data_IF_243554531664
#
_entry.id   IF_243554531664
#
_cell.length_a   1.000
_cell.length_b   1.000
_cell.length_c   1.000
_cell.angle_alpha   90.00
_cell.angle_beta   90.00
_cell.angle_gamma   90.00
#
_symmetry.space_group_name_H-M   'P 1'
#
loop_
_entity.id
_entity.type
_entity.pdbx_description
1 polymer ?
#
# COMPACT_ATOMS: atom_id res chain seq x y z
N UNK A 1 18.72 33.34 -19.53
CA UNK A 1 18.93 31.78 -19.30
C UNK A 1 17.94 31.18 -18.04
N UNK A 2 17.52 31.16 -16.42
CA UNK A 2 16.81 31.04 -15.89
C UNK A 2 15.52 30.18 -16.18
N UNK A 3 14.91 31.17 -17.20
CA UNK A 3 13.30 31.04 -17.27
C UNK A 3 13.36 29.62 -18.57
N UNK A 4 14.40 29.12 -19.13
CA UNK A 4 14.20 28.19 -20.01
C UNK A 4 14.85 26.71 -18.89
N UNK A 5 15.50 26.70 -18.17
CA UNK A 5 15.65 25.47 -16.79
C UNK A 5 14.16 25.48 -16.23
N UNK A 6 13.42 26.36 -15.98
CA UNK A 6 12.18 25.92 -15.14
C UNK A 6 10.72 25.54 -16.34
N UNK A 7 11.22 25.10 -17.54
CA UNK A 7 10.41 25.00 -18.59
C UNK A 7 10.63 23.34 -19.34
N UNK A 8 12.15 23.00 -18.72
CA UNK A 8 12.34 21.90 -18.86
C UNK A 8 12.13 20.72 -17.83
N UNK A 9 11.93 21.42 -16.36
CA UNK A 9 11.88 20.79 -15.23
C UNK A 9 10.28 20.68 -15.38
N UNK A 10 9.70 21.14 -15.63
CA UNK A 10 7.91 21.30 -16.08
C UNK A 10 7.87 19.99 -17.21
N UNK A 11 8.11 19.77 -18.11
CA UNK A 11 8.02 19.29 -18.91
C UNK A 11 8.43 17.82 -18.78
N UNK A 12 9.47 17.81 -18.21
CA UNK A 12 10.09 16.70 -17.80
C UNK A 12 8.82 15.39 -16.78
N UNK A 13 8.50 16.42 -15.67
CA UNK A 13 7.32 16.19 -15.18
C UNK A 13 6.59 15.82 -16.02
N UNK A 14 6.05 16.26 -16.65
CA UNK A 14 4.99 16.19 -17.62
C UNK A 14 4.94 14.66 -18.78
N UNK A 15 6.24 14.46 -19.22
CA UNK A 15 6.50 13.64 -20.00
C UNK A 15 6.48 12.10 -19.09
N UNK A 16 6.80 12.60 -17.53
CA UNK A 16 6.45 11.03 -16.96
C UNK A 16 5.16 11.16 -16.53
N UNK A 17 4.62 12.17 -16.52
CA UNK A 17 2.77 11.64 -16.24
C UNK A 17 2.12 11.35 -17.44
N UNK A 18 3.27 10.86 -18.88
CA UNK A 18 1.58 10.59 -19.94
C UNK A 18 1.90 9.26 -20.21
N UNK A 19 2.83 8.43 -19.33
CA UNK A 19 3.17 6.82 -19.57
C UNK A 19 2.22 6.22 -18.46
N UNK A 20 1.64 6.89 -18.09
CA UNK A 20 0.85 5.95 -16.91
C UNK A 20 -0.82 6.91 -17.25
N UNK A 21 -1.80 6.69 -17.45
CA UNK A 21 -3.14 7.42 -17.40
C UNK A 21 -3.52 7.46 -15.62
N UNK A 22 -2.65 8.03 -14.75
CA UNK A 22 -3.53 8.19 -13.38
C UNK A 22 -4.27 9.54 -13.77
N UNK A 23 -5.68 9.33 -12.99
CA UNK A 23 -6.09 10.65 -12.49
C UNK A 23 -5.81 10.72 -11.39
N UNK A 24 -4.65 11.81 -11.48
CA UNK A 24 -4.75 12.94 -10.58
C UNK A 24 -5.23 13.37 -9.89
N UNK A 25 -6.72 13.34 -10.11
CA UNK A 25 -7.81 14.38 -9.62
C UNK A 25 -8.77 13.82 -8.41
N UNK A 26 -7.91 13.15 -7.65
CA UNK A 26 -8.23 12.65 -6.21
C UNK A 26 -7.81 13.10 -5.45
N UNK A 27 -6.25 13.85 -5.26
CA UNK A 27 -5.72 14.46 -4.25
C UNK A 27 -6.53 15.70 -3.63
N UNK A 28 -6.83 15.85 -2.44
CA UNK A 28 -6.64 17.57 -1.99
C UNK A 28 -5.79 18.31 -2.56
N UNK A 29 -6.11 19.30 -3.64
CA UNK A 29 -5.17 20.22 -4.16
C UNK A 29 -4.03 20.92 -3.02
N UNK A 30 -4.79 21.13 -2.06
CA UNK A 30 -4.32 21.76 -0.81
C UNK A 30 -2.93 20.62 0.04
N UNK A 31 -3.08 19.25 -0.43
CA UNK A 31 -1.84 18.11 -0.08
C UNK A 31 -0.80 18.45 -0.83
N UNK A 32 -1.36 18.34 -1.85
CA UNK A 32 -0.70 18.25 -3.11
C UNK A 32 0.33 19.98 -3.21
N UNK A 33 -0.20 20.73 -2.78
CA UNK A 33 0.36 22.09 -2.94
C UNK A 33 1.25 21.94 -1.85
N UNK A 34 0.93 21.75 -0.73
CA UNK A 34 1.96 21.43 0.84
C UNK A 34 3.33 20.64 0.88
N UNK A 35 3.03 19.66 -0.15
CA UNK A 35 4.19 18.48 -0.67
C UNK A 35 4.91 19.56 -1.42
N UNK A 36 4.40 20.47 -2.29
CA UNK A 36 5.16 21.08 -3.64
C UNK A 36 5.82 22.21 -3.04
N UNK A 37 4.60 23.09 -1.85
CA UNK A 37 5.35 24.80 -1.48
C UNK A 37 6.18 24.45 -1.01
N UNK A 38 6.39 22.55 -0.05
CA UNK A 38 7.50 23.30 1.44
C UNK A 38 8.65 23.97 1.08
N UNK A 39 8.66 25.35 1.34
CA UNK A 39 9.64 26.30 0.92
C UNK A 39 11.14 25.77 1.32
N UNK A 40 11.47 24.74 1.59
CA UNK A 40 12.99 24.02 2.03
C UNK A 40 12.93 22.86 0.72
N UNK A 41 12.64 22.86 -0.69
CA UNK A 41 12.91 21.87 -1.42
C UNK A 41 13.64 22.86 -2.65
N UNK A 42 13.49 24.26 -2.62
CA UNK A 42 14.52 25.15 -3.21
C UNK A 42 15.32 25.71 -2.64
N UNK A 43 16.50 25.14 -1.90
CA UNK A 43 18.24 25.20 -1.98
C UNK A 43 18.54 25.52 -3.22
N UNK A 44 18.84 26.56 -3.17
CA UNK A 44 19.34 26.87 -4.52
C UNK A 44 20.87 26.58 -4.55
N UNK A 45 21.17 25.74 -3.71
CA UNK A 45 22.88 25.10 -3.84
C UNK A 45 22.49 23.50 -3.78
N UNK A 46 21.37 22.99 -4.14
CA UNK A 46 20.98 21.48 -4.33
C UNK A 46 21.16 21.07 -5.91
N UNK A 47 22.53 20.02 -5.63
CA UNK A 47 23.04 19.89 -7.51
C UNK A 47 22.07 18.71 -7.26
N UNK A 48 21.02 18.66 -8.29
CA UNK A 48 20.30 17.76 -9.05
C UNK A 48 20.93 16.63 -9.50
N UNK A 49 22.29 16.71 -10.33
CA UNK A 49 23.22 15.87 -11.02
C UNK A 49 23.49 14.58 -9.96
N UNK A 50 23.83 14.77 -8.59
CA UNK A 50 23.78 14.22 -7.47
C UNK A 50 22.94 12.81 -7.45
N UNK A 51 21.77 13.34 -7.46
CA UNK A 51 20.46 12.86 -7.48
C UNK A 51 20.02 10.93 -8.46
N UNK A 52 21.60 10.93 -8.76
CA UNK A 52 21.51 10.05 -10.02
C UNK A 52 21.16 8.17 -9.52
N UNK A 53 20.02 8.16 -9.56
CA UNK A 53 19.31 6.88 -9.36
C UNK A 53 18.45 6.96 -8.09
N UNK A 54 17.39 6.20 -8.48
CA UNK A 54 16.07 6.24 -7.74
C UNK A 54 16.36 5.52 -6.19
N UNK A 55 17.55 4.92 -5.96
CA UNK A 55 18.31 4.60 -4.86
C UNK A 55 18.54 5.75 -3.67
N UNK A 56 19.12 6.33 -4.55
CA UNK A 56 19.86 7.74 -3.84
C UNK A 56 18.88 8.66 -3.09
N UNK A 57 17.87 8.84 -3.49
CA UNK A 57 16.60 9.63 -2.77
C UNK A 57 16.09 8.89 -1.59
N UNK A 58 16.20 7.34 -1.98
CA UNK A 58 15.46 6.78 -0.57
C UNK A 58 16.28 7.06 0.61
N UNK A 59 17.48 7.28 0.52
CA UNK A 59 18.88 7.07 1.17
C UNK A 59 18.64 9.18 1.89
N UNK A 60 18.52 9.49 1.13
CA UNK A 60 18.61 11.32 1.53
C UNK A 60 17.45 11.32 2.71
N UNK A 61 18.28 11.85 4.32
CA UNK A 61 17.00 11.76 5.37
C UNK A 61 16.69 13.33 5.16
N UNK A 62 16.76 13.89 4.54
CA UNK A 62 15.52 15.16 3.86
C UNK A 62 14.17 14.45 3.27
N UNK A 63 14.44 13.60 2.21
CA UNK A 63 13.71 12.74 1.84
C UNK A 63 13.18 11.65 2.61
N UNK A 64 13.56 11.16 3.61
CA UNK A 64 13.20 10.21 4.47
C UNK A 64 12.29 11.10 5.34
N UNK A 65 12.42 12.25 5.71
CA UNK A 65 11.23 13.06 6.69
C UNK A 65 10.38 13.08 5.59
N UNK A 66 10.28 13.74 4.97
CA UNK A 66 9.08 13.99 3.74
C UNK A 66 7.99 12.38 3.17
N UNK A 67 8.91 11.48 3.42
CA UNK A 67 8.27 10.12 3.61
C UNK A 67 7.93 9.46 4.93
N UNK A 68 8.33 10.33 5.78
CA UNK A 68 7.53 9.85 7.54
C UNK A 68 6.52 10.84 7.68
N UNK A 69 6.33 12.33 6.87
CA UNK A 69 5.31 12.91 6.88
C UNK A 69 4.42 12.18 6.22
N UNK A 70 4.09 11.58 5.03
CA UNK A 70 3.27 11.01 3.91
C UNK A 70 3.18 9.98 4.84
N UNK A 71 3.76 8.81 5.68
CA UNK A 71 3.38 7.93 6.03
C UNK A 71 2.18 8.19 7.24
N UNK A 72 2.48 9.54 8.42
CA UNK A 72 1.50 10.19 8.73
C UNK A 72 -0.11 10.66 8.06
N UNK A 73 -0.10 10.36 7.10
CA UNK A 73 -1.71 10.48 6.12
C UNK A 73 -2.41 9.28 6.35
N UNK A 74 -2.18 7.79 6.79
CA UNK A 74 -3.00 7.51 7.07
C UNK A 74 -3.30 6.85 8.28
N UNK A 75 -4.61 6.83 9.34
CA UNK A 75 -4.29 6.39 10.51
C UNK A 75 -5.52 5.19 10.65
N UNK A 76 -6.19 4.81 9.67
CA UNK A 76 -6.73 3.27 9.34
C UNK A 76 -6.52 3.33 7.86
N UNK A 77 -7.14 1.87 7.53
CA UNK A 77 -7.46 0.67 6.89
C UNK A 77 -8.66 -0.18 6.65
N UNK A 78 -9.58 0.02 5.81
CA UNK A 78 -10.42 -0.35 5.60
C UNK A 78 -10.66 -1.48 4.35
N UNK A 79 -11.09 -2.96 4.42
CA UNK A 79 -11.28 -3.66 3.76
C UNK A 79 -12.50 -3.86 3.68
N UNK A 80 -12.87 -3.92 2.17
CA UNK A 80 -14.35 -4.43 1.94
C UNK A 80 -14.16 -5.71 0.46
N UNK A 81 -14.46 -7.45 1.48
CA UNK A 81 -14.16 -8.21 0.46
C UNK A 81 -15.44 -8.22 -0.42
N UNK A 82 -16.34 -8.03 -0.16
CA UNK A 82 -17.36 -8.31 -1.21
C UNK A 82 -17.17 -7.41 -2.19
N UNK A 83 -16.80 -6.02 -1.86
CA UNK A 83 -16.00 -5.12 -3.52
C UNK A 83 -15.45 -5.01 -3.87
N UNK A 84 -14.09 -5.98 -3.30
CA UNK A 84 -12.60 -6.17 -3.66
C UNK A 84 -12.14 -4.95 -3.27
N UNK A 85 -12.44 -4.50 -2.27
CA UNK A 85 -12.05 -3.02 -2.15
C UNK A 85 -10.88 -2.72 -0.53
N UNK A 86 -9.64 -2.00 -0.63
CA UNK A 86 -8.72 -1.45 0.41
C UNK A 86 -8.81 -0.39 0.02
N UNK A 87 -9.71 0.78 1.52
CA UNK A 87 -9.56 1.97 1.28
C UNK A 87 -8.69 2.58 2.36
N UNK A 88 -7.43 3.12 2.41
CA UNK A 88 -6.99 4.02 2.98
C UNK A 88 -7.96 5.70 3.55
N UNK A 89 -7.71 5.67 5.19
CA UNK A 89 -8.49 6.73 5.44
C UNK A 89 -7.82 7.64 6.30
N UNK A 90 -7.51 8.66 6.63
CA UNK A 90 -7.39 9.94 7.19
C UNK A 90 -8.62 10.56 8.08
N UNK A 91 -8.25 10.65 9.14
CA UNK A 91 -9.56 11.55 9.90
C UNK A 91 -10.61 11.43 9.71
N UNK A 92 -11.25 9.83 9.27
CA UNK A 92 -12.89 9.13 8.50
C UNK A 92 -12.43 9.17 7.45
N UNK A 93 -11.66 10.16 6.47
CA UNK A 93 -11.91 10.39 5.32
C UNK A 93 -11.29 9.39 4.08
N UNK A 94 -11.75 9.11 3.06
CA UNK A 94 -11.07 8.27 2.21
C UNK A 94 -10.18 9.26 1.35
N UNK A 95 -8.49 8.77 1.31
CA UNK A 95 -7.65 9.62 0.90
C UNK A 95 -7.20 8.70 -0.48
N UNK A 96 -7.34 7.65 -0.19
CA UNK A 96 -6.76 6.26 -1.66
C UNK A 96 -8.00 5.03 -1.50
N UNK A 97 -7.93 4.77 -2.32
CA UNK A 97 -8.84 2.91 -2.71
C UNK A 97 -7.42 2.25 -3.76
N UNK A 98 -7.51 0.95 -3.60
CA UNK A 98 -7.19 0.32 -4.37
C UNK A 98 -8.21 -1.27 -5.00
N UNK A 99 -8.38 -1.52 -5.63
CA UNK A 99 -8.42 -2.93 -5.52
C UNK A 99 -8.03 -3.96 -5.23
N UNK A 100 -8.49 -5.09 -4.57
CA UNK A 100 -7.74 -6.21 -4.13
C UNK A 100 -7.69 -7.69 -4.37
N UNK A 101 -7.10 -8.48 -4.37
CA UNK A 101 -7.64 -9.69 -4.82
C UNK A 101 -7.75 -10.83 -3.58
N UNK A 102 -8.68 -11.07 -3.21
CA UNK A 102 -8.41 -12.11 -2.57
C UNK A 102 -8.16 -13.72 -2.47
N UNK A 103 -8.69 -14.79 -2.02
CA UNK A 103 -8.81 -16.34 -2.13
C UNK A 103 -9.82 -16.82 -3.13
N UNK A 104 -9.86 -17.86 -3.54
CA UNK A 104 -10.85 -18.61 -4.57
C UNK A 104 -12.04 -18.87 -2.94
N UNK A 105 -11.94 -18.58 -1.84
CA UNK A 105 -13.00 -18.79 -1.29
C UNK A 105 -13.38 -17.52 -0.53
N UNK A 106 -13.48 -16.05 -0.93
CA UNK A 106 -13.54 -14.61 -0.54
C UNK A 106 -14.52 -14.68 0.72
N UNK A 107 -15.42 -15.09 0.50
CA UNK A 107 -16.71 -15.20 1.65
C UNK A 107 -16.52 -16.05 2.96
N UNK A 108 -16.94 -14.78 3.50
CA UNK A 108 -16.94 -15.48 5.36
C UNK A 108 -15.95 -15.27 5.95
N UNK A 109 -15.66 -15.12 7.60
CA UNK A 109 -14.41 -14.75 8.12
C UNK A 109 -13.61 -16.03 8.20
N UNK A 110 -11.99 -15.97 8.19
CA UNK A 110 -10.92 -17.30 8.21
C UNK A 110 -11.37 -17.43 9.89
N UNK A 111 -11.61 -19.31 9.93
CA UNK A 111 -11.51 -19.58 10.91
C UNK A 111 -10.43 -20.78 11.67
N UNK A 112 -9.33 -21.38 10.22
CA UNK A 112 -8.74 -21.97 10.74
C UNK A 112 -7.39 -22.44 9.51
N UNK A 113 -6.77 -22.65 10.13
CA UNK A 113 -5.30 -22.81 9.31
C UNK A 113 -5.57 -23.38 8.12
N UNK A 114 -5.34 -23.35 6.82
CA UNK A 114 -6.01 -24.17 5.34
C UNK A 114 -6.98 -23.67 4.74
N UNK A 115 -8.33 -23.09 5.53
CA UNK A 115 -8.88 -22.47 5.02
C UNK A 115 -9.73 -22.02 4.23
N UNK A 116 -8.34 -21.24 3.49
CA UNK A 116 -8.18 -20.38 2.44
C UNK A 116 -8.67 -18.87 3.16
N UNK A 117 -9.17 -18.59 3.43
CA UNK A 117 -10.05 -17.57 4.07
C UNK A 117 -9.31 -16.07 4.68
N UNK A 118 -9.91 -15.08 3.68
CA UNK A 118 -9.46 -13.61 4.48
C UNK A 118 -10.20 -13.65 5.94
N UNK A 119 -8.90 -13.11 7.17
CA UNK A 119 -9.79 -12.91 8.08
C UNK A 119 -11.13 -11.38 8.55
N UNK A 120 -12.39 -11.30 8.99
CA UNK A 120 -12.62 -10.79 9.28
C UNK A 120 -12.71 -9.48 10.97
N UNK A 121 -12.80 -8.56 10.75
CA UNK A 121 -12.62 -7.90 12.21
C UNK A 121 -11.59 -7.14 12.32
N UNK A 122 -10.99 -6.30 13.66
CA UNK A 122 -10.02 -5.14 13.19
C UNK A 122 -9.07 -6.11 13.96
N UNK A 123 -7.55 -5.75 13.18
CA UNK A 123 -6.29 -5.88 13.85
C UNK A 123 -5.51 -4.98 13.24
N UNK A 124 -3.86 -5.23 13.34
CA UNK A 124 -3.18 -4.36 13.58
C UNK A 124 -2.13 -4.82 12.36
N UNK A 125 -1.59 -3.66 11.46
CA UNK A 125 -0.71 -3.91 10.63
C UNK A 125 0.66 -3.85 10.95
N UNK A 126 1.37 -4.95 11.77
CA UNK A 126 2.34 -4.66 12.88
C UNK A 126 3.54 -5.15 12.19
N UNK A 127 3.76 -5.60 11.06
CA UNK A 127 5.27 -5.49 10.46
C UNK A 127 5.36 -5.74 9.12
N UNK A 128 6.72 -5.11 8.10
CA UNK A 128 6.89 -5.25 6.80
C UNK A 128 7.84 -5.91 6.32
N UNK A 129 7.77 -7.07 5.74
CA UNK A 129 8.62 -8.39 5.10
C UNK A 129 8.88 -7.54 3.86
N UNK A 130 10.18 -6.98 3.98
CA UNK A 130 10.96 -6.44 2.93
C UNK A 130 10.90 -7.64 1.56
N UNK A 131 11.28 -8.66 1.47
CA UNK A 131 11.77 -9.64 0.68
C UNK A 131 10.56 -10.97 0.96
N UNK A 132 9.61 -11.12 0.16
CA UNK A 132 8.67 -11.77 -0.29
C UNK A 132 9.00 -12.46 -1.45
N UNK A 133 8.21 -13.99 -1.56
CA UNK A 133 7.65 -14.35 -2.58
C UNK A 133 6.61 -13.66 -3.70
N UNK A 134 6.04 -13.03 -2.77
CA UNK A 134 5.48 -11.98 -3.56
C UNK A 134 5.36 -10.71 -3.47
N UNK A 135 6.78 -10.26 -3.58
CA UNK A 135 7.28 -9.21 -4.11
C UNK A 135 7.84 -8.23 -2.65
N UNK A 136 6.35 -7.60 -2.22
CA UNK A 136 6.87 -7.35 -0.52
C UNK A 136 5.82 -7.83 0.22
N UNK A 137 5.26 -7.36 1.28
CA UNK A 137 4.15 -7.89 2.26
C UNK A 137 4.45 -6.85 3.82
N UNK A 138 3.08 -6.61 4.00
CA UNK A 138 2.80 -6.42 5.27
C UNK A 138 1.77 -6.69 6.33
N UNK A 139 2.09 -7.64 7.24
CA UNK A 139 1.22 -8.81 8.10
C UNK A 139 0.47 -8.07 8.76
N UNK A 140 -0.75 -8.81 8.95
CA UNK A 140 -1.73 -8.69 9.52
C UNK A 140 -1.80 -9.46 11.33
N UNK A 141 -2.50 -8.87 12.20
CA UNK A 141 -1.82 -9.28 13.23
C UNK A 141 -2.91 -10.21 13.72
N UNK A 142 -3.54 -10.98 12.50
CA UNK A 142 -4.40 -12.56 12.82
C UNK A 142 -3.12 -13.59 13.14
N UNK A 143 -4.06 -14.36 14.31
CA UNK A 143 -4.84 -14.42 14.42
C UNK A 143 -5.26 -13.64 16.27
N UNK A 144 -6.30 -13.42 16.70
CA UNK A 144 -6.43 -12.48 17.73
C UNK A 144 -6.70 -13.75 19.16
N UNK A 145 -7.32 -13.18 20.03
CA UNK A 145 -7.82 -14.47 21.11
C UNK A 145 -9.03 -15.18 20.59
N UNK A 146 -10.22 -14.18 19.86
CA UNK A 146 -11.32 -14.55 19.52
C UNK A 146 -11.27 -15.86 18.32
N UNK A 147 -9.97 -15.53 17.76
CA UNK A 147 -9.92 -16.35 16.15
C UNK A 147 -9.38 -17.72 17.02
N UNK A 148 -8.07 -16.99 17.85
CA UNK A 148 -7.51 -18.56 18.65
C UNK A 148 -8.73 -19.37 19.28
N UNK A 149 -9.39 -18.98 19.88
CA UNK A 149 -10.84 -20.00 20.79
C UNK A 149 -11.39 -20.43 19.72
N UNK A 150 -11.61 -19.46 18.44
CA UNK A 150 -12.83 -20.17 17.50
C UNK A 150 -12.05 -21.45 17.22
N UNK A 151 -10.71 -21.19 16.57
CA UNK A 151 -10.06 -22.55 16.04
C UNK A 151 -9.50 -23.71 16.93
N UNK A 152 -10.03 -23.74 17.72
CA UNK A 152 -9.62 -24.00 19.03
C UNK A 152 -10.91 -25.13 19.47
N UNK A 153 -12.11 -24.37 19.87
CA UNK A 153 -13.58 -25.07 19.77
C UNK A 153 -13.32 -26.31 18.45
N UNK A 154 -12.75 -25.91 17.12
CA UNK A 154 -12.78 -27.05 15.86
C UNK A 154 -11.67 -28.03 16.06
N UNK A 155 -11.10 -28.06 17.23
CA UNK A 155 -9.51 -29.10 17.28
C UNK A 155 -8.93 -28.37 16.03
N UNK A 156 -9.09 -27.41 15.80
CA UNK A 156 -7.59 -27.09 14.83
C UNK A 156 -7.15 -25.81 14.95
N UNK A 157 -5.73 -25.66 14.51
CA UNK A 157 -4.93 -23.98 14.53
C UNK A 157 -5.61 -23.05 13.85
N UNK A 158 -5.19 -22.20 14.45
CA UNK A 158 -5.86 -20.81 13.36
C UNK A 158 -5.48 -20.28 12.51
N UNK A 159 -3.61 -20.96 12.44
CA UNK A 159 -2.92 -20.34 11.51
C UNK A 159 -1.88 -18.98 11.84
N UNK A 160 -1.95 -18.15 10.79
CA UNK A 160 -1.26 -17.11 10.79
C UNK A 160 -0.58 -16.60 9.68
N UNK A 161 0.18 -15.46 9.55
CA UNK A 161 0.50 -15.29 8.05
C UNK A 161 -0.44 -14.71 7.03
N UNK A 162 -1.30 -14.20 7.82
CA UNK A 162 -2.31 -13.49 6.73
C UNK A 162 -2.00 -12.20 6.41
N UNK A 163 -1.19 -11.60 5.13
CA UNK A 163 -0.59 -10.64 4.80
C UNK A 163 -1.45 -9.77 4.05
N UNK A 164 -1.17 -8.03 3.76
CA UNK A 164 -1.37 -7.65 2.44
C UNK A 164 0.04 -7.88 1.52
N UNK A 165 0.11 -8.24 0.59
CA UNK A 165 1.35 -8.11 -0.28
C UNK A 165 0.96 -8.26 -1.60
N UNK A 166 2.16 -8.02 -2.56
CA UNK A 166 1.91 -8.03 -3.85
C UNK A 166 2.10 -9.34 -4.60
N UNK A 167 1.93 -9.08 -6.16
CA UNK A 167 2.17 -10.26 -6.56
C UNK A 167 3.36 -10.97 -7.16
N UNK A 168 3.73 -12.19 -7.62
CA UNK A 168 5.36 -12.71 -7.29
C UNK A 168 5.72 -12.69 -8.98
N UNK A 169 6.96 -12.44 -8.64
CA UNK A 169 7.54 -11.50 -9.92
C UNK A 169 7.26 -12.48 -11.30
N UNK A 170 7.28 -14.22 -11.73
CA UNK A 170 7.08 -14.67 -12.26
C UNK A 170 5.73 -14.28 -13.20
N UNK A 171 4.74 -13.28 -12.99
CA UNK A 171 3.49 -13.03 -13.44
C UNK A 171 3.98 -11.51 -13.99
N UNK A 172 4.49 -11.02 -14.16
CA UNK A 172 4.63 -9.33 -14.68
C UNK A 172 3.98 -8.99 -16.03
N UNK A 173 3.67 -10.25 -16.92
CA UNK A 173 2.75 -9.66 -17.88
C UNK A 173 1.66 -9.89 -17.99
N UNK A 174 1.03 -10.76 -16.94
CA UNK A 174 -0.63 -10.32 -16.36
C UNK A 174 -0.91 -10.20 -15.44
N UNK A 175 -0.15 -9.29 -14.09
CA UNK A 175 -0.28 -8.10 -13.38
C UNK A 175 -2.19 -7.50 -13.36
N UNK A 176 -2.50 -7.45 -14.41
CA UNK A 176 -3.84 -6.75 -14.00
C UNK A 176 -4.79 -7.75 -14.34
N UNK A 177 -4.63 -8.67 -15.08
CA UNK A 177 -5.93 -9.28 -15.57
C UNK A 177 -6.03 -10.67 -14.27
N UNK A 178 -4.42 -11.23 -13.54
CA UNK A 178 -4.50 -12.28 -12.25
C UNK A 178 -4.90 -11.44 -11.19
N UNK A 179 -4.64 -10.11 -11.40
CA UNK A 179 -5.55 -9.35 -10.04
C UNK A 179 -6.80 -8.54 -9.83
N UNK A 180 -7.59 -9.21 -10.95
CA UNK A 180 -9.31 -9.41 -11.43
C UNK A 180 -9.63 -10.79 -10.93
N UNK A 181 -8.95 -11.28 -10.50
CA UNK A 181 -8.93 -12.93 -10.02
C UNK A 181 -8.74 -12.96 -8.81
N UNK A 182 -9.44 -14.20 -7.85
CA UNK A 182 -9.24 -14.67 -6.57
C UNK A 182 -8.56 -15.36 -6.68
N UNK A 183 -6.82 -15.26 -6.37
CA UNK A 183 -5.84 -16.21 -6.47
C UNK A 183 -5.25 -16.45 -5.40
N UNK A 184 -5.40 -16.02 -3.88
CA UNK A 184 -4.34 -15.75 -3.05
C UNK A 184 -4.95 -17.38 -2.08
N UNK A 185 -4.53 -17.68 -1.16
CA UNK A 185 -4.49 -18.46 0.00
C UNK A 185 -5.18 -17.73 1.64
N UNK A 186 -5.94 -16.49 1.70
CA UNK A 186 -6.50 -16.08 1.96
C UNK A 186 -5.56 -14.46 3.00
N UNK A 187 -4.81 -14.25 2.10
CA UNK A 187 -3.87 -13.13 2.13
C UNK A 187 -4.41 -12.01 1.14
N UNK A 188 -4.31 -10.93 1.12
CA UNK A 188 -5.14 -9.64 0.32
C UNK A 188 -3.82 -9.04 -0.29
N UNK A 189 -4.06 -9.21 -2.10
CA UNK A 189 -2.99 -9.00 -2.66
C UNK A 189 -3.45 -7.44 -3.66
N UNK A 190 -2.57 -6.91 -3.90
CA UNK A 190 -2.48 -5.44 -4.20
C UNK A 190 -1.38 -5.93 -5.74
N UNK A 191 -1.63 -5.06 -6.69
CA UNK A 191 -0.41 -4.56 -7.64
C UNK A 191 0.98 -4.23 -6.97
N UNK A 192 1.56 -4.45 -7.27
CA UNK A 192 3.39 -3.89 -6.97
C UNK A 192 3.20 -2.73 -6.89
N UNK A 193 3.09 -1.87 -7.97
CA UNK A 193 2.97 -0.30 -8.29
C UNK A 193 1.82 0.12 -6.78
N UNK A 194 0.86 -0.15 -6.60
CA UNK A 194 -0.35 0.10 -5.35
C UNK A 194 -0.03 -0.43 -4.21
N UNK A 195 1.12 -1.76 -3.92
CA UNK A 195 1.68 -1.86 -2.99
C UNK A 195 2.45 -1.07 -2.39
N UNK A 196 3.44 -0.46 -3.42
CA UNK A 196 4.52 0.68 -3.16
C UNK A 196 3.77 1.80 -2.20
N UNK A 197 2.71 2.39 -3.04
CA UNK A 197 1.81 3.52 -2.59
C UNK A 197 1.63 3.11 -1.18
N UNK A 198 0.73 1.87 -1.11
CA UNK A 198 0.34 1.53 0.49
C UNK A 198 1.16 1.00 1.27
N UNK A 199 2.66 0.74 1.27
CA UNK A 199 3.67 0.74 2.33
C UNK A 199 4.51 2.11 2.52
N UNK A 200 4.01 3.14 1.28
CA UNK A 200 4.89 4.70 2.06
C UNK A 200 3.55 5.74 2.44
N UNK A 201 2.21 5.02 2.19
CA UNK A 201 1.45 5.90 3.42
C UNK A 201 1.22 5.42 4.66
N UNK A 202 1.36 3.68 4.87
CA UNK A 202 1.02 3.24 5.77
C UNK A 202 1.77 2.79 6.79
N UNK A 203 1.87 3.25 8.17
CA UNK A 203 2.65 2.81 9.07
C UNK A 203 2.67 1.52 9.83
N UNK A 204 3.54 0.93 10.32
CA UNK A 204 3.29 -0.29 11.55
C UNK A 204 2.55 0.22 12.51
N UNK A 205 1.58 -0.51 13.02
CA UNK A 205 0.82 -0.37 14.28
C UNK A 205 -0.55 0.57 13.63
N UNK A 206 -0.31 0.64 11.83
CA UNK A 206 -1.91 1.25 11.38
C UNK A 206 -2.93 0.19 11.59
N UNK A 207 -4.07 0.08 12.57
CA UNK A 207 -5.46 -0.60 12.66
C UNK A 207 -5.76 -0.90 10.94
N UNK A 208 -6.57 -1.99 11.07
CA UNK A 208 -7.53 -2.66 9.76
C UNK A 208 -8.46 -2.92 10.12
N UNK A 209 -9.44 -2.82 9.46
CA UNK A 209 -11.01 -3.09 9.78
C UNK A 209 -10.77 -4.06 8.84
N UNK A 210 -11.43 -5.19 8.41
CA UNK A 210 -11.80 -5.72 7.63
C UNK A 210 -13.57 -6.32 7.26
N UNK A 211 -13.92 -6.07 6.87
CA UNK A 211 -15.21 -6.53 6.46
C UNK A 211 -15.61 -7.42 5.65
N UNK A 212 -16.74 -8.00 5.59
CA UNK A 212 -17.50 -9.33 4.47
C UNK A 212 -17.00 -8.98 3.36
#
# INVERSE_FOLDING_TARGET
MKFLRLLSAVFALSLCANSFAFEYDSLPTDLLTKAITAESVYDEDFDYAELGTANNLLHNPAFADHLHVAKQLVDAVVVNKAAHQMILLKDGKEIRKFWIALSDRPYGAKQYEGDKRTPEGTYTLDYVKKRSNYYKAMHISYPNAKDIANARSMGKRPGGMSMVHGQPPSRSEYQETVQRTDWTNGCIALLNPDLDIFLSLVDVGTPITINP
#
